data_IF_741437758055
#
_entry.id   IF_741437758055
#
_cell.length_a   1.000
_cell.length_b   1.000
_cell.length_c   1.000
_cell.angle_alpha   90.00
_cell.angle_beta   90.00
_cell.angle_gamma   90.00
#
_symmetry.space_group_name_H-M   'P 1'
#
loop_
_entity.id
_entity.type
_entity.pdbx_description
1 polymer ?
#
# COMPACT_ATOMS: atom_id res chain seq x y z
N UNK A 1 -26.85 -2.63 2.18
CA UNK A 1 -26.52 -1.59 3.05
C UNK A 1 -26.85 -2.33 4.55
N UNK A 2 -26.18 -1.83 5.46
CA UNK A 2 -26.75 -2.72 7.08
C UNK A 2 -27.86 -1.53 7.09
N UNK A 3 -28.55 -1.99 7.69
CA UNK A 3 -30.16 -1.07 8.18
C UNK A 3 -29.62 -0.73 9.57
N UNK A 4 -29.99 0.38 10.22
CA UNK A 4 -29.92 1.03 11.76
C UNK A 4 -29.89 0.30 12.49
N UNK A 5 -31.18 -0.82 12.62
CA UNK A 5 -31.42 -1.65 13.60
C UNK A 5 -30.02 -2.75 14.27
N UNK A 6 -28.95 -3.18 12.57
CA UNK A 6 -28.09 -3.87 12.74
C UNK A 6 -27.07 -3.21 13.52
N UNK A 7 -27.26 -1.78 12.82
CA UNK A 7 -25.99 -0.99 13.35
C UNK A 7 -25.83 -1.10 15.24
N UNK A 8 -27.04 -1.24 15.84
CA UNK A 8 -27.66 -0.80 17.20
C UNK A 8 -26.58 -1.93 18.28
N UNK A 9 -26.55 -3.29 17.28
CA UNK A 9 -25.51 -4.07 18.17
C UNK A 9 -24.24 -3.99 18.16
N UNK A 10 -24.05 -2.86 17.87
CA UNK A 10 -22.08 -2.45 17.55
C UNK A 10 -21.76 -2.09 18.60
N UNK A 11 -22.69 -1.13 19.89
CA UNK A 11 -22.68 -0.76 20.85
C UNK A 11 -22.50 -1.67 21.56
N UNK A 12 -21.04 -1.16 22.63
CA UNK A 12 -20.44 -2.51 23.60
C UNK A 12 -19.57 -3.42 23.09
N UNK A 13 -19.41 -2.90 21.82
CA UNK A 13 -18.76 -4.75 21.40
C UNK A 13 -16.84 -4.01 20.96
N UNK A 14 -16.34 -5.12 21.22
CA UNK A 14 -14.98 -4.37 21.66
C UNK A 14 -14.39 -4.55 20.17
N UNK A 15 -13.28 -3.91 20.31
CA UNK A 15 -12.65 -2.79 18.79
C UNK A 15 -11.28 -3.47 18.98
N UNK A 16 -11.05 -4.11 17.99
CA UNK A 16 -9.39 -4.35 17.48
C UNK A 16 -8.64 -4.00 16.42
N UNK A 17 -7.69 -4.02 16.30
CA UNK A 17 -6.99 -3.86 15.10
C UNK A 17 -6.49 -5.12 14.30
N UNK A 18 -6.04 -5.05 13.22
CA UNK A 18 -5.89 -6.07 11.82
C UNK A 18 -4.72 -7.04 12.63
N UNK A 19 -3.89 -6.61 13.94
CA UNK A 19 -3.21 -7.59 14.71
C UNK A 19 -3.43 -8.34 15.96
N UNK A 20 -5.15 -7.60 16.23
CA UNK A 20 -5.50 -8.61 17.55
C UNK A 20 -5.36 -8.04 18.82
N UNK A 21 -4.64 -6.71 18.49
CA UNK A 21 -5.14 -5.85 19.99
C UNK A 21 -5.87 -5.00 20.07
N UNK A 22 -6.64 -4.75 21.40
CA UNK A 22 -7.91 -4.51 21.45
C UNK A 22 -7.48 -2.94 21.77
N UNK A 23 -8.08 -2.22 21.00
CA UNK A 23 -8.29 -0.58 20.66
C UNK A 23 -9.02 0.03 21.64
N UNK A 24 -10.50 -0.82 22.49
CA UNK A 24 -11.07 -0.25 22.87
C UNK A 24 -12.44 -0.46 22.88
N UNK A 25 -13.49 -0.35 22.96
CA UNK A 25 -15.37 -0.45 22.58
C UNK A 25 -15.91 0.61 21.95
N UNK A 26 -16.82 -0.01 21.09
CA UNK A 26 -17.62 1.33 20.81
C UNK A 26 -18.72 1.69 21.66
N UNK A 27 -18.67 2.92 21.34
CA UNK A 27 -19.51 3.88 22.01
C UNK A 27 -21.17 4.16 21.33
N UNK A 28 -20.68 4.25 20.11
CA UNK A 28 -22.20 4.40 18.89
C UNK A 28 -21.62 4.70 17.69
N UNK A 29 -22.81 5.06 16.69
CA UNK A 29 -22.28 5.25 15.43
C UNK A 29 -22.65 6.64 14.75
N UNK A 30 -22.85 7.29 13.61
CA UNK A 30 -22.94 7.94 13.08
C UNK A 30 -23.75 7.74 11.50
N UNK A 31 -25.02 8.06 11.42
CA UNK A 31 -25.22 8.08 9.64
C UNK A 31 -25.42 9.22 8.68
N UNK A 32 -25.09 8.95 7.86
CA UNK A 32 -25.19 10.18 6.68
C UNK A 32 -26.94 10.69 6.64
N UNK A 33 -26.91 11.23 5.74
CA UNK A 33 -28.32 11.65 4.93
C UNK A 33 -29.00 10.72 4.53
N UNK A 34 -28.60 9.60 3.75
CA UNK A 34 -28.84 8.50 3.20
C UNK A 34 -29.93 7.29 4.17
N UNK A 35 -29.22 7.46 6.02
CA UNK A 35 -29.18 6.69 6.85
C UNK A 35 -28.14 5.11 6.76
N UNK A 36 -26.80 5.36 5.96
CA UNK A 36 -25.97 4.84 5.85
C UNK A 36 -24.74 5.40 7.22
N UNK A 37 -23.97 4.24 7.19
CA UNK A 37 -23.01 3.97 8.74
C UNK A 37 -22.31 4.83 7.72
N UNK A 38 -22.06 6.03 8.74
CA UNK A 38 -20.93 7.11 7.79
C UNK A 38 -19.56 7.24 8.99
N UNK A 39 -19.79 6.53 10.35
CA UNK A 39 -18.61 6.66 11.49
C UNK A 39 -18.96 5.66 12.32
N UNK A 40 -18.09 5.30 13.46
CA UNK A 40 -18.32 4.19 14.30
C UNK A 40 -17.36 5.16 15.47
N UNK A 41 -18.26 5.79 16.93
CA UNK A 41 -17.17 6.10 17.95
C UNK A 41 -16.85 5.14 18.49
N UNK A 42 -15.11 5.04 18.97
CA UNK A 42 -14.54 4.79 19.84
C UNK A 42 -14.10 5.24 20.88
N UNK A 43 -14.36 4.28 22.07
CA UNK A 43 -13.36 4.64 23.37
C UNK A 43 -12.72 4.15 23.59
N UNK A 44 -11.25 4.28 23.64
CA UNK A 44 -9.62 3.75 23.83
C UNK A 44 -9.41 3.61 25.07
N UNK A 45 -10.57 3.74 25.85
CA UNK A 45 -10.24 3.24 27.33
C UNK A 45 -8.81 4.33 28.26
N UNK A 46 -8.61 5.39 27.54
CA UNK A 46 -7.59 5.87 28.07
C UNK A 46 -8.32 7.71 28.69
N UNK A 47 -9.60 7.63 28.47
CA UNK A 47 -10.40 8.67 28.56
C UNK A 47 -9.99 9.87 26.77
N UNK A 48 -9.12 9.00 25.76
CA UNK A 48 -9.51 8.91 24.19
C UNK A 48 -11.08 8.32 23.37
N UNK A 49 -11.65 9.74 23.29
CA UNK A 49 -12.57 9.28 21.97
C UNK A 49 -12.45 9.78 20.46
N UNK A 50 -12.56 9.04 19.44
CA UNK A 50 -11.99 8.80 18.33
C UNK A 50 -13.56 8.51 17.08
N UNK A 51 -13.86 9.37 16.60
CA UNK A 51 -14.48 8.42 15.18
C UNK A 51 -14.44 8.21 14.26
N UNK A 52 -14.05 6.88 13.82
CA UNK A 52 -14.01 6.16 12.45
C UNK A 52 -14.63 6.42 11.54
N UNK A 53 -13.90 6.33 10.00
CA UNK A 53 -15.11 6.98 8.73
C UNK A 53 -15.13 5.43 8.85
N UNK A 54 -16.47 5.04 8.20
CA UNK A 54 -17.03 3.97 7.89
C UNK A 54 -15.96 2.69 7.02
N UNK A 55 -15.15 3.36 6.40
CA UNK A 55 -14.11 2.82 5.50
C UNK A 55 -12.68 2.09 5.96
N UNK A 56 -12.60 2.75 7.22
CA UNK A 56 -11.53 1.80 8.07
C UNK A 56 -11.90 0.71 9.07
N UNK A 57 -13.85 0.00 9.03
CA UNK A 57 -13.66 -0.61 9.60
C UNK A 57 -14.18 -1.54 8.99
N UNK A 58 -14.00 -2.64 9.60
CA UNK A 58 -14.36 -4.51 9.10
C UNK A 58 -15.21 -4.93 10.09
N UNK A 59 -16.14 -5.42 9.82
CA UNK A 59 -17.33 -5.24 10.91
C UNK A 59 -17.11 -7.64 10.61
N UNK A 60 -16.61 -8.58 11.39
CA UNK A 60 -16.52 -9.25 11.53
C UNK A 60 -18.01 -10.62 11.33
N UNK A 61 -18.94 -10.67 10.47
CA UNK A 61 -19.91 -11.24 10.41
C UNK A 61 -20.17 -12.42 11.65
N UNK A 62 -18.83 -13.13 11.95
CA UNK A 62 -18.88 -14.38 12.98
C UNK A 62 -18.89 -14.25 14.40
N UNK A 63 -18.14 -12.73 14.64
CA UNK A 63 -17.88 -12.98 15.97
C UNK A 63 -18.09 -11.25 16.69
N UNK A 64 -18.71 -10.79 15.92
CA UNK A 64 -19.65 -9.44 16.03
C UNK A 64 -18.04 -8.58 16.57
N UNK A 65 -17.01 -9.48 16.33
CA UNK A 65 -16.10 -8.02 16.76
C UNK A 65 -15.43 -7.09 15.29
N UNK A 66 -15.00 -5.70 15.77
CA UNK A 66 -14.91 -5.06 15.00
C UNK A 66 -13.38 -4.55 15.09
N UNK A 67 -13.14 -4.71 13.52
CA UNK A 67 -11.59 -4.55 12.96
C UNK A 67 -11.24 -3.26 12.68
N UNK A 68 -10.59 -2.36 13.53
CA UNK A 68 -10.17 -1.06 12.76
C UNK A 68 -9.04 -1.39 11.88
N UNK A 69 -9.15 -0.71 10.94
CA UNK A 69 -8.03 -0.50 9.93
C UNK A 69 -6.73 0.49 10.84
N UNK A 70 -5.60 0.29 10.24
CA UNK A 70 -4.83 1.42 10.42
C UNK A 70 -5.07 2.62 9.64
N UNK A 71 -4.24 3.29 9.89
CA UNK A 71 -4.96 4.47 8.59
C UNK A 71 -3.78 4.51 7.41
N UNK A 72 -2.22 4.14 7.88
CA UNK A 72 -1.31 4.08 6.71
C UNK A 72 -1.74 3.70 5.88
N UNK A 73 -2.82 2.33 6.25
CA UNK A 73 -3.10 1.24 5.42
C UNK A 73 -3.80 1.38 4.09
N UNK A 74 -4.68 2.26 4.30
CA UNK A 74 -5.54 3.33 3.12
C UNK A 74 -5.19 3.56 2.24
N UNK A 75 -4.29 4.65 3.10
CA UNK A 75 -3.00 5.51 2.18
C UNK A 75 -2.26 5.15 1.10
N UNK A 76 -1.82 3.79 1.69
CA UNK A 76 -0.91 2.73 1.19
C UNK A 76 -1.26 2.68 -0.42
N UNK A 77 -2.72 1.87 0.25
CA UNK A 77 -3.97 1.07 -0.94
C UNK A 77 -3.65 2.19 -2.11
N UNK A 78 -4.50 3.36 -1.72
CA UNK A 78 -4.32 4.43 -2.47
C UNK A 78 -3.46 4.89 -3.35
N UNK A 79 -1.97 4.96 -3.05
CA UNK A 79 -0.84 5.65 -3.90
C UNK A 79 -0.83 4.50 -4.42
N UNK A 80 -0.65 2.58 -4.22
CA UNK A 80 -0.49 1.82 -5.13
C UNK A 80 -1.46 2.29 -6.14
N UNK A 81 -2.86 2.28 -5.84
CA UNK A 81 -3.92 2.08 -7.27
C UNK A 81 -3.32 3.34 -8.14
N UNK A 82 -3.44 4.43 -7.45
CA UNK A 82 -3.22 5.82 -8.31
C UNK A 82 -1.61 5.69 -8.98
N UNK A 83 -0.95 5.26 -8.49
CA UNK A 83 0.52 4.79 -8.99
C UNK A 83 0.23 4.06 -10.31
N UNK A 84 -0.24 2.58 -10.45
CA UNK A 84 -0.54 2.01 -11.51
C UNK A 84 -1.26 2.84 -12.53
N UNK A 85 -2.38 3.62 -12.31
CA UNK A 85 -3.41 4.06 -12.57
C UNK A 85 -2.29 5.22 -13.49
N UNK A 86 -1.27 6.16 -12.77
CA UNK A 86 -0.54 7.08 -13.83
C UNK A 86 0.14 6.84 -14.85
N UNK A 87 1.29 5.72 -14.54
CA UNK A 87 2.04 4.93 -15.04
C UNK A 87 1.24 4.14 -16.45
N UNK A 88 0.16 3.54 -16.33
CA UNK A 88 -0.64 3.15 -17.74
C UNK A 88 -0.75 4.35 -18.55
N UNK A 89 -1.56 5.32 -18.01
CA UNK A 89 -2.06 6.75 -18.26
C UNK A 89 -0.94 7.15 -19.22
N UNK A 90 0.51 7.23 -18.57
CA UNK A 90 1.67 7.75 -19.75
C UNK A 90 2.11 7.12 -20.73
N UNK A 91 2.05 5.74 -20.73
CA UNK A 91 2.57 4.57 -21.26
C UNK A 91 1.29 5.00 -22.82
N UNK A 92 0.30 4.66 -22.35
CA UNK A 92 -0.72 5.09 -23.43
C UNK A 92 -0.81 6.54 -23.83
N UNK A 93 -0.39 7.53 -23.39
CA UNK A 93 -0.38 8.83 -23.80
C UNK A 93 1.22 8.60 -25.08
N UNK A 94 2.32 8.29 -24.65
CA UNK A 94 3.47 8.22 -25.35
C UNK A 94 3.06 7.42 -26.50
N UNK A 95 1.99 6.23 -26.24
CA UNK A 95 1.68 5.25 -27.52
C UNK A 95 1.00 6.04 -28.43
N UNK A 96 -0.01 6.54 -28.19
CA UNK A 96 -1.50 7.23 -28.93
C UNK A 96 -0.16 8.95 -29.78
N UNK A 97 0.80 9.07 -29.30
CA UNK A 97 1.62 10.13 -30.12
C UNK A 97 2.22 9.51 -31.12
N UNK A 98 3.05 8.38 -30.67
CA UNK A 98 3.86 7.56 -31.18
C UNK A 98 3.25 6.76 -33.13
N UNK A 99 1.69 7.09 -33.05
CA UNK A 99 0.89 6.41 -33.61
C UNK A 99 0.19 7.96 -33.95
N UNK A 100 0.39 8.51 -34.27
CA UNK A 100 0.06 10.27 -34.68
C UNK A 100 -1.83 9.98 -34.64
N UNK A 101 -2.31 9.58 -33.27
CA UNK A 101 -3.36 9.44 -33.02
C UNK A 101 -4.04 10.75 -31.89
N UNK A 102 -3.05 11.27 -32.24
CA UNK A 102 -2.98 12.26 -30.67
C UNK A 102 -2.60 13.73 -31.49
N UNK A 103 -3.18 14.90 -31.15
CA UNK A 103 -2.88 16.24 -31.45
C UNK A 103 -1.61 16.64 -30.93
N UNK A 104 -1.21 17.20 -31.14
CA UNK A 104 0.51 17.71 -30.21
C UNK A 104 -0.04 18.55 -29.20
N UNK A 105 -0.93 19.49 -29.37
CA UNK A 105 -1.02 20.80 -28.84
C UNK A 105 -2.03 19.58 -27.09
N UNK A 106 -3.21 18.54 -27.43
CA UNK A 106 -3.59 17.95 -26.66
C UNK A 106 -2.52 16.52 -26.08
N UNK A 107 -1.35 16.09 -26.57
CA UNK A 107 -0.50 15.54 -25.72
C UNK A 107 0.06 16.70 -25.03
N UNK A 108 0.80 17.71 -25.04
CA UNK A 108 1.04 18.97 -24.24
C UNK A 108 0.31 19.04 -22.71
N UNK A 109 -0.70 19.45 -23.13
CA UNK A 109 -1.96 20.09 -22.68
C UNK A 109 -1.76 18.18 -21.27
N UNK A 110 -2.08 16.93 -22.06
CA UNK A 110 -1.98 15.68 -21.33
C UNK A 110 -0.85 15.77 -20.54
N UNK A 111 0.50 15.36 -21.04
CA UNK A 111 1.38 15.05 -20.55
C UNK A 111 1.72 16.26 -18.99
N UNK A 112 1.40 17.36 -18.94
CA UNK A 112 1.71 18.30 -18.62
C UNK A 112 0.83 18.10 -16.98
N UNK A 113 -0.52 17.29 -17.51
CA UNK A 113 -1.22 17.57 -16.46
C UNK A 113 -1.12 15.92 -15.57
N UNK A 114 -0.43 14.17 -16.35
CA UNK A 114 -0.34 13.54 -15.70
C UNK A 114 1.30 13.71 -15.00
N UNK A 115 1.56 15.01 -15.06
CA UNK A 115 3.41 15.45 -14.96
C UNK A 115 2.87 15.63 -13.42
N UNK A 116 2.39 16.43 -13.45
CA UNK A 116 1.73 16.58 -11.99
C UNK A 116 1.13 16.21 -11.20
N UNK A 117 0.29 15.31 -11.90
CA UNK A 117 -0.11 14.06 -11.01
C UNK A 117 0.81 13.30 -10.33
N UNK A 118 1.94 12.82 -11.33
CA UNK A 118 3.20 12.06 -10.29
C UNK A 118 3.74 12.55 -9.55
N UNK A 119 3.90 14.00 -9.62
CA UNK A 119 4.69 14.65 -8.64
C UNK A 119 4.03 14.75 -7.24
N UNK A 120 2.46 14.86 -7.31
CA UNK A 120 1.39 14.95 -5.79
C UNK A 120 1.64 13.11 -5.67
N UNK A 121 1.96 12.45 -6.72
CA UNK A 121 2.21 11.21 -5.79
C UNK A 121 3.34 10.84 -4.93
N UNK A 122 4.03 11.50 -5.53
CA UNK A 122 5.42 11.37 -4.77
C UNK A 122 5.55 12.02 -3.49
N UNK A 123 4.96 13.62 -3.30
CA UNK A 123 4.90 14.14 -2.08
C UNK A 123 3.89 13.53 -0.82
N UNK A 124 2.99 12.68 -2.18
CA UNK A 124 2.01 11.18 -0.95
C UNK A 124 2.63 10.80 -0.50
N UNK A 125 3.75 9.56 -1.25
CA UNK A 125 4.47 8.82 -1.18
C UNK A 125 5.10 9.18 0.04
N UNK A 126 6.13 10.53 -0.17
CA UNK A 126 7.09 11.23 0.77
C UNK A 126 6.25 11.26 2.55
N UNK A 127 4.88 11.55 2.42
CA UNK A 127 4.49 11.59 3.81
C UNK A 127 3.96 10.44 4.41
N UNK A 128 3.53 9.43 3.22
CA UNK A 128 3.52 7.89 3.75
C UNK A 128 4.87 7.50 4.54
N UNK A 129 5.91 7.35 3.94
CA UNK A 129 6.81 6.97 4.44
C UNK A 129 6.95 7.34 5.79
N UNK A 130 6.97 9.07 6.01
CA UNK A 130 7.06 9.58 7.09
C UNK A 130 6.32 9.41 8.40
N UNK A 131 5.23 8.89 8.56
CA UNK A 131 4.34 8.52 8.85
C UNK A 131 4.74 6.36 9.17
N UNK A 132 4.70 6.01 8.63
CA UNK A 132 5.52 4.47 8.55
C UNK A 132 6.33 4.33 9.67
N UNK A 133 7.58 5.37 9.31
CA UNK A 133 8.95 5.47 10.28
C UNK A 133 8.64 5.89 11.29
N UNK A 134 7.82 7.01 11.76
CA UNK A 134 7.39 7.33 12.92
C UNK A 134 6.44 5.96 13.24
N UNK A 135 5.58 5.82 12.85
CA UNK A 135 4.84 4.27 13.07
C UNK A 135 5.91 3.25 13.96
N UNK A 136 7.00 2.64 13.08
CA UNK A 136 8.09 1.86 13.80
C UNK A 136 8.93 2.61 15.07
N UNK A 137 9.04 3.49 14.74
CA UNK A 137 9.77 4.14 16.55
C UNK A 137 8.60 4.08 17.41
N UNK A 138 7.06 4.15 17.41
CA UNK A 138 6.46 4.07 18.67
C UNK A 138 6.33 2.89 18.61
N UNK A 139 6.44 1.56 17.90
CA UNK A 139 6.43 0.13 17.99
C UNK A 139 7.88 -0.16 18.72
N UNK A 140 9.36 0.42 18.46
CA UNK A 140 9.96 0.06 18.99
C UNK A 140 10.55 0.64 20.78
N UNK A 141 9.76 1.90 20.42
CA UNK A 141 9.43 2.44 21.92
C UNK A 141 8.46 1.55 22.94
N UNK A 142 7.36 1.27 22.62
CA UNK A 142 6.66 0.18 23.08
C UNK A 142 7.42 -1.63 23.25
N UNK A 143 8.11 -1.81 22.92
CA UNK A 143 9.08 -2.83 22.34
C UNK A 143 9.87 -2.84 23.64
N UNK A 144 10.62 -1.86 24.04
CA UNK A 144 11.54 -1.45 24.91
C UNK A 144 11.22 -1.72 26.43
N UNK A 145 10.08 -0.81 26.12
CA UNK A 145 9.31 -0.80 27.62
C UNK A 145 8.55 -1.97 28.12
N UNK A 146 8.31 -2.81 27.07
CA UNK A 146 7.54 -4.20 27.33
C UNK A 146 8.74 -5.15 27.95
N UNK A 147 9.49 -4.86 27.10
CA UNK A 147 10.80 -6.11 27.73
C UNK A 147 11.48 -5.81 28.62
N UNK A 148 11.73 -4.72 29.03
CA UNK A 148 11.76 -3.95 30.50
C UNK A 148 11.22 -4.88 31.39
N UNK A 149 9.34 -4.45 31.02
CA UNK A 149 8.50 -5.05 32.10
C UNK A 149 8.52 -6.18 32.03
N UNK A 150 8.80 -7.57 31.30
CA UNK A 150 9.17 -8.72 31.02
C UNK A 150 10.69 -9.39 32.13
N UNK A 151 11.19 -8.31 32.34
CA UNK A 151 12.75 -8.79 32.77
C UNK A 151 12.47 -8.88 34.02
N UNK A 152 11.67 -7.13 34.64
CA UNK A 152 11.08 -7.10 36.32
C UNK A 152 10.19 -8.19 36.34
N UNK A 153 9.11 -9.00 35.93
CA UNK A 153 8.66 -10.09 35.66
C UNK A 153 9.73 -11.42 36.45
N UNK A 154 10.58 -11.58 34.99
CA UNK A 154 11.81 -12.49 35.57
C UNK A 154 12.29 -12.32 37.18
N UNK A 155 12.56 -11.46 37.21
CA UNK A 155 13.59 -11.11 38.44
C UNK A 155 12.67 -11.11 39.58
N UNK A 156 11.08 -11.09 40.00
CA UNK A 156 9.93 -10.98 40.38
C UNK A 156 10.20 -12.80 41.06
N UNK A 157 10.06 -13.00 39.97
CA UNK A 157 9.52 -14.80 40.16
C UNK A 157 10.90 -15.34 40.62
N UNK A 158 12.42 -14.58 40.48
CA UNK A 158 13.59 -15.28 40.67
C UNK A 158 14.40 -15.21 42.37
N UNK A 159 13.45 -14.01 42.92
CA UNK A 159 13.38 -13.39 44.65
C UNK A 159 12.10 -14.11 44.54
N UNK A 160 11.29 -14.79 44.27
CA UNK A 160 10.23 -15.31 44.99
C UNK A 160 9.25 -14.76 45.46
N UNK A 161 9.21 -13.51 44.68
CA UNK A 161 7.99 -12.16 45.06
C UNK A 161 6.58 -12.63 44.56
N UNK A 162 6.50 -13.35 43.25
CA UNK A 162 5.56 -13.98 42.52
C UNK A 162 5.67 -15.38 42.54
N UNK A 163 4.46 -15.87 42.34
CA UNK A 163 4.33 -16.99 42.16
C UNK A 163 4.54 -17.59 40.63
N UNK A 164 4.63 -19.06 40.50
CA UNK A 164 4.91 -19.44 38.96
C UNK A 164 3.75 -19.26 38.30
N UNK A 165 2.37 -19.38 38.35
CA UNK A 165 1.17 -19.60 37.70
C UNK A 165 1.00 -17.91 37.47
N UNK A 166 1.09 -17.03 38.15
CA UNK A 166 1.17 -15.38 37.89
C UNK A 166 2.36 -14.93 36.99
N UNK A 167 3.70 -15.80 37.43
CA UNK A 167 4.94 -15.23 36.31
C UNK A 167 4.51 -15.88 35.15
N UNK A 168 4.10 -17.01 34.82
CA UNK A 168 3.49 -17.71 32.94
C UNK A 168 2.05 -16.49 32.63
N UNK A 169 1.52 -16.50 33.67
CA UNK A 169 0.18 -15.09 33.02
C UNK A 169 0.61 -14.13 32.56
N UNK A 170 1.43 -13.93 33.53
CA UNK A 170 2.00 -12.02 33.28
C UNK A 170 2.93 -11.81 31.46
N UNK A 171 3.89 -13.11 32.03
CA UNK A 171 5.13 -13.09 30.76
C UNK A 171 3.90 -13.29 29.81
N UNK A 172 3.14 -14.48 29.25
CA UNK A 172 2.97 -14.57 28.42
C UNK A 172 1.93 -13.66 27.50
N UNK A 173 1.08 -13.42 28.35
CA UNK A 173 0.37 -11.83 27.74
C UNK A 173 1.36 -10.58 26.86
N UNK A 174 2.52 -10.59 27.95
CA UNK A 174 3.58 -9.44 27.63
C UNK A 174 4.38 -9.90 26.42
N UNK A 175 4.23 -11.52 26.27
CA UNK A 175 4.69 -11.75 24.73
C UNK A 175 4.15 -11.68 23.73
N UNK A 176 2.91 -12.07 24.16
CA UNK A 176 1.61 -12.15 23.11
C UNK A 176 1.38 -10.65 22.27
N UNK A 177 1.83 -9.84 23.40
CA UNK A 177 1.81 -8.06 22.95
C UNK A 177 3.34 -7.79 22.09
N UNK A 178 4.35 -8.18 22.51
CA UNK A 178 5.35 -8.18 21.35
C UNK A 178 5.31 -9.00 19.91
N UNK A 179 4.56 -10.17 20.15
CA UNK A 179 4.14 -10.81 18.88
C UNK A 179 3.54 -9.66 17.83
N UNK A 180 2.86 -9.25 18.26
CA UNK A 180 1.66 -8.37 17.58
C UNK A 180 2.29 -7.36 17.19
N UNK A 181 2.98 -6.74 17.95
CA UNK A 181 4.01 -5.40 17.64
C UNK A 181 4.81 -5.80 16.38
N UNK A 182 5.39 -7.20 16.46
CA UNK A 182 6.72 -7.59 15.27
C UNK A 182 5.75 -7.89 13.85
N UNK A 183 4.42 -8.59 14.00
CA UNK A 183 3.54 -8.52 12.97
C UNK A 183 3.47 -6.93 12.11
N UNK A 184 2.96 -6.26 13.05
CA UNK A 184 2.78 -4.87 12.11
C UNK A 184 4.39 -4.34 11.86
N UNK A 185 5.36 -4.20 12.43
CA UNK A 185 6.53 -3.97 12.11
C UNK A 185 7.11 -4.14 10.71
N UNK A 186 6.97 -6.18 10.81
CA UNK A 186 7.21 -6.48 9.80
C UNK A 186 6.48 -5.90 8.36
N UNK A 187 4.88 -6.20 8.36
CA UNK A 187 4.00 -5.50 7.44
C UNK A 187 5.13 -3.73 6.73
N UNK A 188 4.76 -3.20 7.77
CA UNK A 188 5.58 -1.66 7.47
C UNK A 188 6.92 -1.62 7.15
N UNK A 189 7.70 -3.09 7.47
CA UNK A 189 9.04 -2.40 6.56
C UNK A 189 8.78 -3.13 5.47
N UNK A 190 8.36 -4.23 5.05
CA UNK A 190 7.64 -4.72 3.55
C UNK A 190 6.97 -3.71 2.93
N UNK A 191 6.68 -2.92 3.63
CA UNK A 191 6.05 -1.86 2.61
C UNK A 191 6.65 -0.33 2.02
N UNK A 192 7.79 -0.03 3.23
CA UNK A 192 8.89 0.75 3.09
C UNK A 192 9.41 -0.16 1.90
N UNK A 193 10.34 -1.17 1.89
CA UNK A 193 11.13 -1.57 0.89
C UNK A 193 10.14 -1.62 -0.07
N UNK A 194 9.36 -1.97 -0.37
CA UNK A 194 8.54 -1.59 -2.03
C UNK A 194 8.16 -0.59 -2.23
N UNK A 195 7.92 0.68 -1.47
CA UNK A 195 8.00 2.21 -1.67
C UNK A 195 9.31 3.07 -2.05
N UNK A 196 10.26 2.25 -1.45
CA UNK A 196 11.82 2.41 -1.65
C UNK A 196 11.99 1.97 -3.13
N UNK A 197 11.66 1.19 -3.64
CA UNK A 197 12.27 0.08 -5.04
C UNK A 197 11.33 1.21 -6.30
N UNK A 198 10.15 1.57 -5.98
CA UNK A 198 9.31 2.33 -6.76
C UNK A 198 9.68 3.21 -7.59
N UNK A 199 10.34 4.57 -6.29
CA UNK A 199 10.73 5.37 -6.19
C UNK A 199 11.97 5.46 -7.16
N UNK A 200 12.55 4.02 -6.90
CA UNK A 200 14.04 3.98 -7.86
C UNK A 200 13.78 3.52 -8.94
N UNK A 201 12.98 3.01 -9.66
CA UNK A 201 12.75 2.29 -11.17
C UNK A 201 11.68 3.08 -11.79
N UNK A 202 11.41 4.69 -11.17
CA UNK A 202 10.94 5.74 -12.20
C UNK A 202 12.00 6.21 -12.85
N UNK A 203 13.41 6.29 -12.55
CA UNK A 203 14.53 7.14 -13.06
C UNK A 203 15.24 6.74 -14.36
N UNK A 204 14.39 5.56 -14.70
CA UNK A 204 14.60 4.94 -16.39
C UNK A 204 13.83 5.23 -17.02
N UNK A 205 13.30 6.30 -17.59
CA UNK A 205 12.68 6.05 -18.70
C UNK A 205 13.67 5.84 -20.10
N UNK A 206 13.05 4.42 -20.70
CA UNK A 206 13.65 4.29 -22.20
C UNK A 206 13.91 5.25 -22.66
N UNK A 207 15.52 5.05 -23.15
CA UNK A 207 16.20 5.64 -24.26
C UNK A 207 15.13 5.15 -25.52
N UNK A 208 15.25 6.92 -26.10
CA UNK A 208 13.87 6.65 -27.39
C UNK A 208 14.88 5.44 -28.16
N UNK A 209 14.58 4.47 -28.54
CA UNK A 209 14.65 3.54 -29.78
C UNK A 209 15.19 4.41 -30.80
N UNK A 210 16.06 4.59 -30.98
CA UNK A 210 16.79 4.62 -32.37
C UNK A 210 15.87 4.57 -33.71
N UNK A 211 15.37 4.94 -34.78
CA UNK A 211 14.55 4.85 -35.57
C UNK A 211 15.81 3.94 -36.61
N UNK A 212 15.91 2.82 -37.23
CA UNK A 212 16.26 2.10 -38.12
C UNK A 212 16.51 3.47 -39.27
N UNK A 213 17.76 3.72 -39.88
CA UNK A 213 17.77 4.26 -40.83
C UNK A 213 17.00 3.59 -42.21
N UNK A 214 16.40 4.59 -43.22
CA UNK A 214 16.05 3.93 -43.93
C UNK A 214 16.73 3.02 -45.23
N UNK A 215 16.58 1.68 -45.77
CA UNK A 215 17.64 1.04 -46.14
C UNK A 215 17.08 1.37 -47.71
N UNK A 216 17.92 2.31 -48.63
CA UNK A 216 18.01 2.50 -49.91
C UNK A 216 18.03 1.15 -50.43
N UNK A 217 16.71 1.19 -51.43
CA UNK A 217 16.52 0.15 -52.44
C UNK A 217 17.53 0.16 -53.56
N UNK A 218 18.77 -0.39 -53.42
CA UNK A 218 19.32 -0.63 -54.74
C UNK A 218 18.34 -1.00 -56.17
N UNK A 219 18.55 -0.62 -56.84
CA UNK A 219 17.94 -0.08 -58.04
C UNK A 219 19.35 -2.02 -58.89
N UNK A 220 18.14 -2.63 -59.32
CA UNK A 220 18.71 -3.96 -60.01
C UNK A 220 19.55 -3.69 -61.03
N UNK A 221 20.73 -4.00 -61.51
CA UNK A 221 21.79 -4.14 -62.29
C UNK A 221 21.07 -4.82 -63.84
N UNK A 222 21.04 -4.54 -64.86
CA UNK A 222 21.37 -5.15 -66.17
C UNK A 222 21.40 -6.30 -66.48
N UNK A 223 20.33 -7.19 -66.52
CA UNK A 223 20.69 -8.69 -67.48
C UNK A 223 21.22 -8.77 -68.32
N UNK A 224 22.85 -9.06 -68.62
CA UNK A 224 23.90 -9.34 -69.56
C UNK A 224 23.28 -10.18 -70.26
N UNK A 225 23.05 -10.33 -71.06
CA UNK A 225 22.04 -11.38 -72.62
C UNK A 225 23.36 -12.28 -73.45
N UNK A 226 23.48 -13.36 -72.78
CA UNK A 226 24.84 -14.50 -73.11
C UNK A 226 24.18 -14.81 -74.49
N UNK A 227 24.66 -14.70 -75.39
CA UNK A 227 24.33 -15.79 -76.36
C UNK A 227 25.45 -16.82 -76.86
N UNK A 228 24.40 -18.07 -77.40
CA UNK A 228 25.12 -19.24 -77.16
C UNK A 228 26.45 -19.45 -78.05
N UNK A 229 27.30 -20.01 -78.04
CA UNK A 229 28.33 -20.74 -78.92
C UNK A 229 27.27 -21.97 -79.78
N UNK A 230 28.07 -22.13 -81.02
CA UNK A 230 27.48 -23.09 -81.86
C UNK A 230 28.01 -24.29 -81.90
N UNK A 231 27.27 -25.24 -82.00
CA UNK A 231 27.56 -27.12 -81.69
C UNK A 231 27.89 -27.56 -82.82
N UNK A 232 29.35 -28.00 -82.77
CA UNK A 232 30.21 -28.67 -84.49
C UNK A 232 30.48 -30.05 -84.00
N UNK A 233 29.39 -30.99 -84.39
CA UNK A 233 30.04 -32.24 -84.28
C UNK A 233 31.06 -32.68 -85.23
N UNK A 234 31.90 -33.88 -84.77
CA UNK A 234 32.50 -34.90 -84.98
C UNK A 234 34.05 -34.67 -85.33
#
# INVERSE_FOLDING_TARGET
MMHAQALEKLVKKPVKDTYGRNLGQVIGFSLDSSGSMKGLGVDHGTGQFVEYPRERIIIDGSSETIILLPEWQEDVDKLKKNTQIAKKRTHVLEKLRAQGEIPEHAFEDLKSSYECEIDNLKSSCSSIIDKLETRIGNIESSRLTTEKFLSTLKVQYHSDEIDGETFKRASQSTIDMMDKDTLERHEIANILNWLSIDNKTETKLPEPVAEPEPIIHAEPEPIIHAEPEPIIHA
#
